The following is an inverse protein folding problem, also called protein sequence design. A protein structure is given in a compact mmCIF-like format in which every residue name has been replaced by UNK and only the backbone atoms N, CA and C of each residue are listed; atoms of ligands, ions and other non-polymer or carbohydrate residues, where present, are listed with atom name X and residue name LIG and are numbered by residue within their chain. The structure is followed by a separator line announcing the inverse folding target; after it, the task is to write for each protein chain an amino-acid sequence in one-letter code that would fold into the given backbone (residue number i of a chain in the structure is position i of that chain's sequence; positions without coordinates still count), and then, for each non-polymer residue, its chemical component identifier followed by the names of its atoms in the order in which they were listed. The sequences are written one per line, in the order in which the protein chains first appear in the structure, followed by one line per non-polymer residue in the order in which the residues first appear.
data_IF_251938305696
#
_entry.id   IF_251938305696
#
_cell.length_a   1.000
_cell.length_b   1.000
_cell.length_c   1.000
_cell.angle_alpha   90.00
_cell.angle_beta   90.00
_cell.angle_gamma   90.00
#
_symmetry.space_group_name_H-M   'P 1'
#
loop_
_entity.id
_entity.type
_entity.pdbx_description
1 polymer ?
#
# COMPACT_ATOMS: atom_id res chain seq x y z
N UNK A 1 22.64 17.19 -33.66
CA UNK A 1 21.69 16.49 -32.51
C UNK A 1 20.24 16.76 -32.69
N UNK A 2 18.89 16.09 -32.54
CA UNK A 2 18.29 16.16 -33.01
C UNK A 2 17.48 16.86 -31.58
N UNK A 3 16.43 17.55 -31.10
CA UNK A 3 15.71 17.99 -30.17
C UNK A 3 15.66 17.13 -29.55
N UNK A 4 15.11 15.92 -29.68
CA UNK A 4 14.43 14.65 -29.00
C UNK A 4 15.91 14.01 -28.62
N UNK A 5 17.06 14.25 -29.06
CA UNK A 5 18.36 13.35 -28.44
C UNK A 5 18.95 14.05 -27.58
N UNK A 6 18.78 15.76 -27.73
CA UNK A 6 18.83 16.32 -26.89
C UNK A 6 17.96 16.38 -25.11
N UNK A 7 16.80 16.40 -25.22
CA UNK A 7 16.01 16.37 -23.94
C UNK A 7 16.08 14.35 -23.79
N UNK A 8 16.36 13.54 -24.70
CA UNK A 8 16.69 11.90 -23.66
C UNK A 8 17.88 12.45 -22.99
N UNK A 9 19.04 13.21 -23.43
CA UNK A 9 20.37 13.32 -22.92
C UNK A 9 19.92 14.19 -21.49
N UNK A 10 19.10 14.95 -21.45
CA UNK A 10 18.67 15.58 -20.51
C UNK A 10 18.01 15.12 -19.30
N UNK A 11 17.07 14.07 -19.69
CA UNK A 11 16.71 13.37 -19.16
C UNK A 11 17.41 12.13 -18.09
N UNK A 12 18.60 11.73 -18.77
CA UNK A 12 19.14 10.58 -18.72
C UNK A 12 20.08 11.66 -17.61
N UNK A 13 20.38 12.46 -18.03
CA UNK A 13 21.29 13.15 -16.70
C UNK A 13 20.78 13.41 -15.57
N UNK A 14 19.66 13.79 -15.42
CA UNK A 14 18.67 14.26 -14.40
C UNK A 14 18.36 13.14 -13.78
N UNK A 15 18.31 12.03 -14.47
CA UNK A 15 17.75 10.53 -14.25
C UNK A 15 19.04 9.89 -13.08
N UNK A 16 20.44 10.06 -13.65
CA UNK A 16 21.67 9.73 -13.22
C UNK A 16 22.21 10.57 -11.44
N UNK A 17 21.89 12.17 -12.00
CA UNK A 17 21.84 13.09 -11.03
C UNK A 17 20.80 12.50 -9.61
N UNK A 18 19.48 12.07 -9.95
CA UNK A 18 18.56 11.82 -9.03
C UNK A 18 19.53 10.21 -8.23
N UNK A 19 19.75 9.38 -9.34
CA UNK A 19 20.00 7.92 -8.48
C UNK A 19 21.15 7.87 -7.85
N UNK A 20 22.06 9.19 -7.96
CA UNK A 20 23.31 9.47 -6.83
C UNK A 20 23.03 9.86 -5.55
N UNK A 21 22.28 11.15 -5.88
CA UNK A 21 21.81 11.55 -4.64
C UNK A 21 20.13 10.74 -3.47
N UNK A 22 19.88 10.08 -4.40
CA UNK A 22 18.50 9.29 -3.66
C UNK A 22 19.63 7.95 -3.17
N UNK A 23 20.29 7.38 -3.75
CA UNK A 23 21.39 6.22 -3.78
C UNK A 23 21.89 5.76 -2.23
N UNK A 24 22.18 7.42 -1.58
CA UNK A 24 22.36 7.22 -0.04
C UNK A 24 21.11 7.05 0.82
N UNK A 25 20.06 7.86 0.45
CA UNK A 25 18.93 7.85 1.44
C UNK A 25 18.57 6.25 1.52
N UNK A 26 18.09 5.75 2.44
CA UNK A 26 17.25 4.42 2.79
C UNK A 26 16.03 4.60 3.30
N UNK A 27 15.47 3.52 3.30
CA UNK A 27 14.11 3.29 3.52
C UNK A 27 13.59 3.72 5.12
N UNK A 28 14.77 3.55 5.78
CA UNK A 28 14.72 4.12 7.60
C UNK A 28 15.13 5.18 7.29
N UNK A 29 15.44 6.06 6.60
CA UNK A 29 15.69 7.64 7.16
C UNK A 29 14.21 8.28 6.47
N UNK A 30 13.28 7.35 6.21
CA UNK A 30 11.87 8.34 5.57
C UNK A 30 10.55 7.64 6.14
N UNK A 31 11.10 6.48 6.51
CA UNK A 31 9.99 5.64 6.45
C UNK A 31 9.15 6.65 7.72
N UNK A 32 8.03 6.05 7.81
CA UNK A 32 7.17 6.27 9.11
C UNK A 32 7.36 5.16 10.36
N UNK A 33 7.37 5.64 11.41
CA UNK A 33 8.08 4.31 12.33
C UNK A 33 6.37 3.85 12.95
N UNK A 34 6.39 2.83 13.62
CA UNK A 34 5.45 2.38 14.04
C UNK A 34 4.06 2.75 12.96
N UNK A 35 4.27 2.28 12.05
CA UNK A 35 2.56 2.41 11.38
C UNK A 35 1.36 1.56 11.96
N UNK A 36 0.08 2.04 12.10
CA UNK A 36 -1.07 1.44 11.99
C UNK A 36 -1.38 0.23 11.50
N UNK A 37 -1.63 -0.78 12.38
CA UNK A 37 -1.26 -1.89 11.77
C UNK A 37 -3.15 -2.29 11.85
N UNK A 38 -3.58 -3.53 11.26
CA UNK A 38 -4.53 -4.15 11.10
C UNK A 38 -4.11 -5.50 11.23
N UNK A 39 -4.81 -6.58 12.34
CA UNK A 39 -4.38 -7.77 12.50
C UNK A 39 -5.34 -8.79 11.23
N UNK A 40 -4.86 -9.57 11.15
CA UNK A 40 -5.96 -10.64 10.30
C UNK A 40 -7.12 -10.71 10.81
N UNK A 41 -7.66 -11.04 11.55
CA UNK A 41 -8.88 -11.39 12.31
C UNK A 41 -9.57 -10.23 12.75
N UNK A 42 -9.12 -8.76 12.39
CA UNK A 42 -9.92 -7.34 12.81
C UNK A 42 -11.00 -7.38 12.15
N UNK A 43 -11.87 -7.50 12.37
CA UNK A 43 -13.16 -7.00 11.62
C UNK A 43 -13.30 -5.58 10.86
N UNK A 44 -14.01 -5.30 9.44
CA UNK A 44 -13.84 -4.62 8.73
C UNK A 44 -14.28 -3.46 9.26
N UNK A 45 -15.74 -3.50 10.05
CA UNK A 45 -16.04 -1.73 10.61
C UNK A 45 -14.67 -1.46 11.34
N UNK A 46 -14.30 -2.14 11.99
CA UNK A 46 -12.69 -1.60 13.14
C UNK A 46 -11.67 -0.89 12.51
N UNK A 47 -10.97 -1.66 11.19
CA UNK A 47 -10.83 -1.74 10.19
C UNK A 47 -10.71 -0.15 9.97
N UNK A 48 -12.66 -0.09 9.20
CA UNK A 48 -12.70 0.85 8.63
C UNK A 48 -12.57 2.78 9.19
N UNK A 49 -13.06 2.44 10.30
CA UNK A 49 -12.66 3.10 11.80
C UNK A 49 -11.78 3.99 12.01
N UNK A 50 -10.57 2.57 12.19
CA UNK A 50 -9.51 3.07 12.08
C UNK A 50 -8.31 4.23 11.18
N UNK A 51 -8.71 3.55 10.10
CA UNK A 51 -8.28 3.95 9.00
C UNK A 51 -9.04 5.66 8.68
N UNK A 52 -9.92 5.72 9.23
CA UNK A 52 -11.34 7.18 8.97
C UNK A 52 -10.59 8.01 10.41
N UNK A 53 -10.51 7.19 11.51
CA UNK A 53 -9.91 8.08 12.57
C UNK A 53 -7.90 8.64 12.10
N UNK A 54 -7.69 7.98 11.77
CA UNK A 54 -6.23 8.10 11.56
C UNK A 54 -6.10 9.01 10.04
N UNK A 55 -6.71 9.16 9.57
CA UNK A 55 -7.08 9.70 7.91
C UNK A 55 -5.83 9.29 7.40
N UNK A 56 -5.56 7.94 7.04
CA UNK A 56 -4.93 6.96 6.39
C UNK A 56 -5.37 6.12 5.43
N UNK A 57 -4.99 5.41 3.98
CA UNK A 57 -5.55 5.39 3.35
C UNK A 57 -5.58 3.80 3.40
N UNK A 58 -4.54 3.20 3.62
CA UNK A 58 -4.03 1.78 3.87
C UNK A 58 -3.45 1.25 5.36
N UNK A 59 -3.61 0.13 5.56
CA UNK A 59 -3.51 -0.95 6.57
C UNK A 59 -2.62 -2.09 6.02
N UNK A 60 -1.03 -1.81 6.66
CA UNK A 60 -0.47 -3.08 6.33
C UNK A 60 -1.16 -4.14 7.79
N UNK A 61 -1.56 -5.43 7.21
CA UNK A 61 -2.17 -6.58 7.93
C UNK A 61 -0.68 -7.52 8.53
N UNK A 62 -0.67 -7.81 9.67
CA UNK A 62 0.31 -8.33 10.36
C UNK A 62 -0.31 -9.89 11.03
N UNK A 63 0.16 -10.95 11.31
CA UNK A 63 0.35 -11.98 12.03
C UNK A 63 0.36 -11.54 13.76
N UNK A 64 -0.04 -12.55 14.48
CA UNK A 64 0.47 -12.24 15.55
C UNK A 64 2.18 -12.15 16.46
N UNK A 65 2.97 -12.39 15.24
CA UNK A 65 4.16 -11.96 15.42
C UNK A 65 4.78 -10.64 15.08
N UNK A 66 3.79 -9.92 14.33
CA UNK A 66 4.35 -9.19 13.58
C UNK A 66 4.37 -9.11 12.24
N UNK A 67 4.25 -9.82 11.71
CA UNK A 67 4.83 -10.26 10.33
C UNK A 67 3.91 -9.90 9.58
N UNK A 68 4.31 -9.07 8.23
CA UNK A 68 3.58 -8.65 7.43
C UNK A 68 2.62 -9.47 6.14
N UNK A 69 1.57 -9.88 6.47
CA UNK A 69 0.55 -10.92 5.87
C UNK A 69 -0.04 -10.06 4.67
N UNK A 70 -0.39 -9.12 4.77
CA UNK A 70 -0.73 -8.02 3.42
C UNK A 70 -1.36 -7.05 3.97
N UNK A 71 -2.40 -6.31 2.77
CA UNK A 71 -2.19 -4.75 3.17
C UNK A 71 -3.77 -4.52 2.65
N UNK A 72 -4.35 -3.68 3.35
CA UNK A 72 -5.73 -3.43 2.96
C UNK A 72 -6.09 -2.20 2.85
N UNK A 73 -7.07 -1.53 1.90
CA UNK A 73 -6.56 -0.13 0.99
C UNK A 73 -8.38 0.12 1.55
N UNK A 74 -8.90 1.50 1.51
CA UNK A 74 -10.14 2.09 1.12
C UNK A 74 -10.51 1.68 -0.03
N UNK A 75 -9.63 1.06 -1.26
CA UNK A 75 -10.21 1.01 -2.54
C UNK A 75 -10.93 -0.86 -2.13
N UNK A 76 -10.31 -1.52 -1.39
CA UNK A 76 -10.28 -2.93 -0.91
C UNK A 76 -12.06 -3.17 -0.57
N UNK A 77 -12.10 -1.81 0.61
CA UNK A 77 -13.51 -1.86 1.21
C UNK A 77 -14.52 -1.53 0.21
N UNK A 78 -13.86 -0.45 -1.24
CA UNK A 78 -15.31 -0.10 -1.80
C UNK A 78 -15.46 -0.98 -2.83
N UNK A 79 -14.25 -1.55 -3.27
CA UNK A 79 -14.78 -2.89 -4.16
C UNK A 79 -15.90 -4.01 -3.01
N UNK A 80 -16.04 -4.40 -1.68
CA UNK A 80 -17.07 -5.06 -1.68
C UNK A 80 -18.07 -4.17 -1.43
N UNK A 81 -18.26 -2.95 -1.43
CA UNK A 81 -19.44 -2.19 -1.52
C UNK A 81 -20.05 -2.33 -3.23
N UNK A 82 -19.15 -2.07 -3.67
CA UNK A 82 -19.75 -2.64 -5.36
C UNK A 82 -20.42 -3.92 -5.30
N UNK A 83 -19.46 -5.03 -5.72
CA UNK A 83 -19.88 -6.33 -5.26
C UNK A 83 -21.41 -6.24 -5.08
N UNK A 84 -21.92 -6.41 -3.68
CA UNK A 84 -23.12 -6.06 -3.05
C UNK A 84 -24.25 -5.01 -3.90
N UNK A 85 -23.47 -4.24 -4.35
CA UNK A 85 -24.83 -3.80 -5.71
C UNK A 85 -25.23 -4.25 -6.67
N UNK A 86 -23.97 -4.75 -7.43
CA UNK A 86 -24.00 -5.66 -9.30
C UNK A 86 -24.95 -7.46 -8.86
N UNK A 87 -25.19 -7.47 -7.04
CA UNK A 87 -25.65 -8.71 -6.99
C UNK A 87 -27.41 -8.27 -6.68
N UNK A 88 -27.89 -6.72 -7.46
CA UNK A 88 -28.87 -6.55 -7.30
C UNK A 88 -29.94 -7.19 -7.68
N UNK A 89 -30.05 -8.09 -8.88
CA UNK A 89 -31.21 -8.90 -9.48
C UNK A 89 -30.90 -10.29 -9.79
N UNK A 90 -30.21 -10.46 -9.50
CA UNK A 90 -29.75 -11.82 -9.25
C UNK A 90 -29.72 -12.44 -7.52
N UNK A 91 -29.57 -12.04 -6.66
CA UNK A 91 -29.52 -11.95 -5.23
C UNK A 91 -31.01 -11.85 -4.90
N UNK A 92 -31.82 -11.09 -5.20
CA UNK A 92 -32.61 -10.96 -4.71
C UNK A 92 -34.04 -12.60 -4.94
N UNK A 93 -33.64 -13.09 -6.13
CA UNK A 93 -34.24 -14.41 -6.77
C UNK A 93 -33.57 -15.55 -5.75
N UNK A 94 -32.07 -15.12 -5.18
CA UNK A 94 -31.21 -16.34 -4.69
C UNK A 94 -31.86 -16.23 -3.19
N UNK A 95 -32.21 -15.02 -2.49
CA UNK A 95 -32.80 -14.84 -1.24
C UNK A 95 -34.24 -15.69 -1.36
N UNK A 96 -35.04 -15.06 -2.11
CA UNK A 96 -36.34 -16.13 -2.17
C UNK A 96 -36.18 -17.72 -1.95
N UNK A 97 -35.25 -17.96 -2.51
CA UNK A 97 -35.10 -19.32 -2.53
C UNK A 97 -34.43 -20.07 -1.28
N UNK A 98 -33.57 -18.89 -0.62
CA UNK A 98 -32.60 -19.75 0.57
C UNK A 98 -33.01 -18.98 2.00
N UNK A 99 -34.82 -18.76 2.34
CA UNK A 99 -34.80 -19.03 3.22
C UNK A 99 -35.56 -20.16 4.46
N UNK A 100 -34.97 -21.43 3.41
CA UNK A 100 -35.06 -22.78 4.20
C UNK A 100 -33.97 -23.27 4.60
N UNK A 101 -32.78 -23.01 4.65
CA UNK A 101 -31.32 -23.60 5.24
C UNK A 101 -30.68 -21.92 5.41
N UNK A 102 -30.17 -22.74 7.05
CA UNK A 102 -29.28 -21.66 7.89
C UNK A 102 -28.21 -21.24 6.40
N UNK A 103 -28.13 -20.01 6.15
CA UNK A 103 -27.00 -19.67 5.26
C UNK A 103 -26.28 -19.37 6.02
N UNK A 104 -24.89 -19.11 6.25
CA UNK A 104 -23.78 -18.68 6.65
C UNK A 104 -23.60 -17.70 5.39
N UNK A 105 -23.85 -16.36 5.94
CA UNK A 105 -23.09 -15.19 5.03
C UNK A 105 -22.28 -15.13 4.25
N UNK A 106 -21.67 -15.87 3.46
CA UNK A 106 -20.95 -15.45 2.73
C UNK A 106 -20.21 -14.12 2.64
N UNK A 107 -20.79 -12.91 3.33
CA UNK A 107 -20.24 -11.89 3.45
C UNK A 107 -18.76 -11.57 4.08
N UNK A 108 -17.63 -11.27 3.49
CA UNK A 108 -16.27 -10.78 4.33
C UNK A 108 -16.70 -10.31 5.51
N UNK A 109 -16.32 -10.68 6.97
CA UNK A 109 -16.60 -10.30 8.21
C UNK A 109 -14.88 -9.10 8.56
N UNK A 110 -14.06 -10.26 8.19
CA UNK A 110 -12.73 -9.59 8.54
C UNK A 110 -11.29 -9.31 7.30
N UNK A 111 -10.66 -8.57 8.14
CA UNK A 111 -9.85 -7.78 7.18
C UNK A 111 -8.68 -8.88 6.24
N UNK A 112 -8.41 -10.04 6.64
CA UNK A 112 -8.10 -11.16 6.10
C UNK A 112 -8.70 -11.79 4.95
N UNK A 113 -9.91 -11.58 4.75
CA UNK A 113 -10.68 -11.96 3.83
C UNK A 113 -10.93 -11.15 2.63
N UNK A 114 -10.55 -9.79 2.46
CA UNK A 114 -10.71 -8.83 1.64
C UNK A 114 -9.26 -7.99 1.05
N UNK A 115 -8.15 -8.17 2.64
CA UNK A 115 -6.93 -7.75 1.86
C UNK A 115 -5.92 -8.41 1.02
N UNK A 116 -5.01 -7.66 0.30
CA UNK A 116 -4.43 -8.21 -1.12
C UNK A 116 -2.95 -9.30 -0.11
N UNK A 117 -3.07 -10.07 -0.68
CA UNK A 117 -1.76 -10.89 -0.12
C UNK A 117 -0.47 -10.66 -0.47
N UNK A 118 -0.35 -10.57 -1.72
CA UNK A 118 1.01 -10.48 -2.43
C UNK A 118 1.04 -9.19 -2.16
N UNK A 119 1.71 -8.52 -0.80
CA UNK A 119 1.94 -7.45 -0.95
C UNK A 119 3.43 -7.03 -1.86
N UNK A 120 3.90 -5.94 -2.06
CA UNK A 120 5.47 -5.54 -1.64
C UNK A 120 5.92 -5.32 -0.54
N UNK A 121 7.17 -5.69 0.04
CA UNK A 121 7.69 -4.83 1.04
C UNK A 121 9.11 -4.42 0.76
N UNK A 122 9.99 -3.81 1.40
CA UNK A 122 10.80 -3.52 1.54
C UNK A 122 11.58 -3.85 2.61
N UNK A 123 13.41 -4.04 2.94
CA UNK A 123 13.74 -3.51 4.01
C UNK A 123 13.97 -2.62 4.49
N UNK A 124 14.64 -2.20 5.67
CA UNK A 124 14.79 -0.83 6.15
C UNK A 124 16.06 -0.07 5.74
N UNK A 125 17.27 -0.87 5.09
CA UNK A 125 18.38 -0.22 4.82
C UNK A 125 18.75 -0.71 3.16
N UNK A 126 17.13 -0.69 2.63
CA UNK A 126 17.53 -0.88 1.05
C UNK A 126 17.55 0.78 0.55
N UNK A 127 18.01 0.97 -0.35
CA UNK A 127 17.94 2.51 -1.13
C UNK A 127 17.02 2.92 -1.75
N UNK A 128 16.82 4.02 -1.28
CA UNK A 128 14.80 4.71 -1.65
C UNK A 128 14.80 4.80 -3.08
N UNK A 129 16.24 4.39 -3.55
CA UNK A 129 16.12 5.01 -5.29
C UNK A 129 15.31 3.28 -5.89
N UNK A 130 15.73 2.16 -5.19
CA UNK A 130 15.44 0.93 -5.81
C UNK A 130 13.68 0.70 -5.48
N UNK A 131 12.88 1.77 -4.56
CA UNK A 131 11.74 1.75 -4.88
C UNK A 131 10.72 2.56 -5.85
N UNK A 132 11.54 3.46 -6.87
CA UNK A 132 11.10 3.92 -7.59
C UNK A 132 9.69 3.22 -9.15
N UNK A 133 11.02 1.93 -9.30
CA UNK A 133 9.70 1.00 -10.29
C UNK A 133 8.43 0.49 -9.19
N UNK A 134 8.13 0.25 -8.32
CA UNK A 134 7.26 -0.36 -7.04
C UNK A 134 6.26 1.24 -7.30
N UNK A 135 6.32 2.41 -7.12
CA UNK A 135 5.90 3.37 -6.79
C UNK A 135 5.55 4.22 -8.72
N UNK A 136 5.96 3.62 -9.60
CA UNK A 136 6.11 4.66 -11.03
C UNK A 136 5.17 3.29 -11.86
N UNK A 137 5.65 2.19 -11.65
CA UNK A 137 5.02 1.25 -12.69
C UNK A 137 3.93 0.25 -11.91
N UNK A 138 4.25 -0.35 -10.77
CA UNK A 138 3.56 -1.20 -10.01
C UNK A 138 2.39 -0.40 -9.72
N UNK A 139 2.05 0.97 -9.55
CA UNK A 139 0.60 1.67 -9.20
C UNK A 139 0.50 1.12 -7.55
N UNK A 140 1.87 0.86 -6.86
CA UNK A 140 2.10 1.01 -5.40
C UNK A 140 2.02 2.09 -4.74
N UNK A 141 0.80 2.58 -3.80
CA UNK A 141 1.35 4.13 -3.08
C UNK A 141 1.88 3.70 -1.48
N UNK A 142 1.87 2.41 -1.07
CA UNK A 142 2.16 2.15 0.44
C UNK A 142 2.87 0.59 0.13
N UNK A 143 4.02 0.83 0.69
CA UNK A 143 4.64 0.00 0.79
C UNK A 143 5.69 -0.50 2.17
N UNK A 144 4.97 -1.40 2.91
CA UNK A 144 5.66 -1.56 4.38
C UNK A 144 6.88 -2.22 4.04
N UNK A 145 7.88 -1.93 5.11
CA UNK A 145 9.05 -1.78 5.74
C UNK A 145 9.31 -3.06 6.68
N UNK A 146 9.86 -3.63 6.42
CA UNK A 146 10.30 -5.01 6.91
C UNK A 146 11.47 -5.40 7.43
N UNK A 147 11.98 -5.78 8.92
CA UNK A 147 13.44 -6.31 9.44
C UNK A 147 13.51 -7.66 8.99
N UNK A 148 14.91 -8.12 9.37
CA UNK A 148 15.27 -9.44 8.92
C UNK A 148 14.76 -10.58 9.00
N UNK A 149 13.51 -10.48 10.06
CA UNK A 149 12.47 -11.68 10.43
C UNK A 149 10.87 -11.49 10.12
N UNK A 150 11.11 -10.52 8.89
CA UNK A 150 9.53 -9.68 8.25
C UNK A 150 8.75 -9.30 9.16
N UNK A 151 8.86 -9.32 10.02
CA UNK A 151 8.25 -7.89 11.34
C UNK A 151 8.18 -6.39 10.72
N UNK A 152 7.18 -5.81 10.69
CA UNK A 152 6.83 -4.88 9.87
C UNK A 152 7.27 -3.43 11.31
N UNK A 153 8.45 -2.26 10.45
CA UNK A 153 9.43 -1.21 11.42
C UNK A 153 8.70 -0.37 10.63
N UNK A 154 8.22 -0.29 9.64
CA UNK A 154 7.67 0.96 8.86
C UNK A 154 6.33 1.12 7.57
N UNK A 155 6.93 2.01 7.37
CA UNK A 155 6.03 2.04 5.93
C UNK A 155 6.70 3.47 5.13
N UNK A 156 6.79 3.65 3.91
CA UNK A 156 6.82 4.45 2.92
C UNK A 156 5.83 4.86 1.72
N UNK A 157 5.28 5.46 2.03
CA UNK A 157 4.31 5.74 0.93
C UNK A 157 4.98 6.92 -0.22
N UNK A 158 4.28 7.01 -1.32
CA UNK A 158 4.38 7.79 -2.53
C UNK A 158 4.57 9.13 -2.23
N UNK A 159 4.08 9.93 -1.31
CA UNK A 159 4.05 11.09 -0.52
C UNK A 159 5.72 11.34 0.54
N UNK A 160 5.85 10.15 1.00
CA UNK A 160 7.40 10.34 1.69
C UNK A 160 8.17 10.20 0.68
N UNK A 161 7.99 9.36 -0.37
CA UNK A 161 9.13 9.16 -1.66
C UNK A 161 9.26 10.75 -2.31
N UNK A 162 7.82 11.09 -2.39
CA UNK A 162 8.21 12.75 -3.05
C UNK A 162 8.23 13.90 -2.22
N UNK A 163 8.28 13.81 -1.03
CA UNK A 163 8.59 14.96 -0.14
C UNK A 163 10.41 14.70 -0.12
N UNK A 164 10.88 13.13 0.24
CA UNK A 164 12.14 12.87 -0.05
C UNK A 164 13.38 13.72 -1.63
N UNK A 165 12.36 13.17 -2.22
CA UNK A 165 12.69 13.94 -3.64
C UNK A 165 12.86 15.39 -3.72
N UNK A 166 12.23 16.07 -3.35
CA UNK A 166 11.99 17.43 -2.86
C UNK A 166 13.40 18.01 -2.16
N UNK A 167 13.57 17.00 -1.22
CA UNK A 167 14.76 17.55 0.02
C UNK A 167 16.19 16.81 -0.84
N UNK A 168 16.10 16.18 -1.53
CA UNK A 168 17.17 16.17 -1.97
C UNK A 168 17.86 16.94 -3.26
N UNK A 169 16.65 17.65 -4.06
CA UNK A 169 16.96 18.88 -4.87
C UNK A 169 16.68 20.07 -4.36
N UNK A 170 16.03 20.35 -3.46
CA UNK A 170 16.15 22.08 -2.91
C UNK A 170 17.55 22.49 -2.65
N UNK A 171 17.40 23.98 -3.50
CA UNK A 171 18.79 24.71 -3.16
C UNK A 171 19.65 24.20 -2.23
N UNK A 172 20.97 24.05 -2.26
CA UNK A 172 22.05 24.28 -0.93
C UNK A 172 21.45 25.68 -0.59
N UNK A 173 20.98 25.77 0.65
CA UNK A 173 21.69 26.66 1.44
C UNK A 173 23.24 26.90 1.93
#
# INVERSE_FOLDING_TARGET
ISRDDLESLIRQTEMESWHRRLGTVRCADIMSRDPVVAEFGMPLQDAWTLMHERRIKALPVTDRTRRVVGIVTQADFFRQIDLEHHEGIGGRLRHFIRTTRSVMSNKPEVVGQIMTRQVRVASEDRPLAELVPLFSEGGHHHIPIIDAERRLTGMVTQSDFVRALYRAVGPEQ
#
